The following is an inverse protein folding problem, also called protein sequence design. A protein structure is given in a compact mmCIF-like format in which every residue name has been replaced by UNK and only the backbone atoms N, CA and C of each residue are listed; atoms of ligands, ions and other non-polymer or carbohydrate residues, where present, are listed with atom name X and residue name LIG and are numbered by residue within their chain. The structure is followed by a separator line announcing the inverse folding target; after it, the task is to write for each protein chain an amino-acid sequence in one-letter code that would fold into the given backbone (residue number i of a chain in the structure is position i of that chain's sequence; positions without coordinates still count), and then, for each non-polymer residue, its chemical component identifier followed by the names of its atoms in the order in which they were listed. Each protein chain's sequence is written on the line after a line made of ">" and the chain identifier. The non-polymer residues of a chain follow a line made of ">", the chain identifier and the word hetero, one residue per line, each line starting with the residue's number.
data_IF_488841441922
#
_entry.id   IF_488841441922
#
_cell.length_a   1.000
_cell.length_b   1.000
_cell.length_c   1.000
_cell.angle_alpha   90.00
_cell.angle_beta   90.00
_cell.angle_gamma   90.00
#
_symmetry.space_group_name_H-M   'P 1'
#
loop_
_entity.id
_entity.type
_entity.pdbx_description
1 polymer ?
#
# COMPACT_ATOMS: atom_id res chain seq x y z
N UNK A 1 -17.51 3.29 -7.36
CA UNK A 1 -16.83 3.78 -6.18
C UNK A 1 -16.16 2.85 -5.64
N UNK A 2 -14.96 2.42 -5.36
CA UNK A 2 -13.95 1.43 -4.71
C UNK A 2 -13.90 2.46 -3.24
N UNK A 3 -14.20 2.19 -2.63
CA UNK A 3 -13.69 3.28 -1.37
C UNK A 3 -12.57 2.32 -0.87
N UNK A 4 -11.39 2.93 -1.43
CA UNK A 4 -10.36 2.44 -1.13
C UNK A 4 -10.12 3.17 0.44
N UNK A 5 -9.87 1.64 0.98
CA UNK A 5 -9.56 1.84 2.50
C UNK A 5 -8.03 2.53 2.67
N UNK A 6 -7.76 3.47 2.41
CA UNK A 6 -6.77 4.41 2.77
C UNK A 6 -7.04 4.51 4.22
N UNK A 7 -6.21 3.63 5.20
CA UNK A 7 -6.07 3.81 6.36
C UNK A 7 -5.19 2.62 6.96
N UNK A 8 -5.67 1.74 6.56
CA UNK A 8 -4.66 0.63 7.43
C UNK A 8 -3.08 0.43 7.39
N UNK A 9 -2.53 1.60 5.87
CA UNK A 9 -1.15 1.11 5.86
C UNK A 9 -0.14 2.47 6.00
N UNK A 10 -0.69 3.37 5.47
CA UNK A 10 0.11 4.89 5.95
C UNK A 10 -0.85 6.09 6.65
N UNK A 11 -1.08 6.37 8.24
CA UNK A 11 -0.71 7.02 8.63
C UNK A 11 -2.60 7.15 9.61
N UNK A 12 -3.19 6.61 9.59
CA UNK A 12 -4.40 6.31 10.51
C UNK A 12 -4.10 5.69 12.27
N UNK A 13 -4.69 6.28 13.21
CA UNK A 13 -4.77 5.57 14.47
C UNK A 13 -4.51 4.04 14.76
N UNK A 14 -3.49 3.74 15.01
CA UNK A 14 -3.86 2.06 15.48
C UNK A 14 -3.68 1.92 16.95
N UNK A 15 -4.54 1.01 17.43
CA UNK A 15 -4.72 0.61 18.37
C UNK A 15 -3.63 -0.30 18.91
N UNK A 16 -3.15 -0.61 20.88
CA UNK A 16 -2.24 -0.93 20.90
C UNK A 16 -2.99 -2.83 20.65
N UNK A 17 -3.72 -3.28 20.18
CA UNK A 17 -4.46 -4.52 20.20
C UNK A 17 -4.04 -4.43 18.41
N UNK A 18 -3.76 -3.81 17.62
CA UNK A 18 -3.68 -4.35 16.19
C UNK A 18 -2.48 -5.20 15.82
N UNK A 19 -2.99 -6.18 15.20
CA UNK A 19 -1.92 -7.48 14.85
C UNK A 19 -1.75 -6.84 13.20
N UNK A 20 -1.40 -7.14 12.61
CA UNK A 20 -0.47 -7.47 11.15
C UNK A 20 0.12 -8.55 10.91
N UNK A 21 -0.14 -9.39 9.93
CA UNK A 21 0.30 -10.21 9.44
C UNK A 21 0.63 -10.14 7.84
N UNK A 22 2.49 -10.13 7.48
CA UNK A 22 2.32 -9.80 6.16
C UNK A 22 2.67 -10.89 5.15
N UNK A 23 2.65 -11.60 4.42
CA UNK A 23 3.18 -12.95 3.41
C UNK A 23 3.73 -12.03 2.28
N UNK A 24 4.95 -12.61 2.00
CA UNK A 24 5.59 -12.40 0.43
C UNK A 24 5.83 -13.07 0.35
N UNK A 25 5.64 -13.19 -1.42
CA UNK A 25 5.83 -14.79 -2.08
C UNK A 25 6.66 -13.72 -3.51
N UNK A 26 7.96 -14.28 -3.54
CA UNK A 26 8.42 -14.39 -5.04
C UNK A 26 7.70 -14.58 -6.09
N UNK A 27 7.50 -14.11 -7.54
CA UNK A 27 7.28 -14.46 -8.24
C UNK A 27 8.03 -14.22 -9.53
N UNK A 28 7.79 -14.71 -10.96
CA UNK A 28 8.47 -14.55 -11.96
C UNK A 28 9.88 -14.13 -12.31
N UNK A 29 10.05 -15.67 -11.68
CA UNK A 29 11.68 -15.74 -11.33
C UNK A 29 12.40 -14.67 -10.56
N UNK A 30 11.97 -14.19 -9.71
CA UNK A 30 12.56 -13.22 -8.56
C UNK A 30 12.48 -12.02 -9.24
N UNK A 31 11.63 -11.80 -9.80
CA UNK A 31 11.22 -9.96 -10.44
C UNK A 31 9.61 -9.23 -10.01
N UNK A 32 9.37 -10.52 -9.49
CA UNK A 32 7.62 -10.37 -8.99
C UNK A 32 7.80 -10.05 -7.47
N UNK A 33 7.17 -9.48 -6.56
CA UNK A 33 7.04 -9.68 -5.26
C UNK A 33 5.33 -9.68 -4.98
N UNK A 34 4.68 -10.84 -4.57
CA UNK A 34 3.42 -10.41 -4.25
C UNK A 34 3.34 -10.21 -2.53
N UNK A 35 2.62 -9.26 -1.86
CA UNK A 35 2.76 -8.85 -0.76
C UNK A 35 0.97 -8.92 -0.65
N UNK A 36 0.59 -10.05 0.44
CA UNK A 36 -0.47 -9.82 1.47
C UNK A 36 -0.23 -9.51 2.64
N UNK A 37 -1.56 -8.32 3.22
CA UNK A 37 -1.60 -7.92 4.38
C UNK A 37 -2.67 -8.12 4.93
N UNK A 38 -2.57 -9.11 5.87
CA UNK A 38 -3.88 -9.19 6.48
C UNK A 38 -3.95 -8.27 7.93
N UNK A 39 -4.42 -7.73 8.55
CA UNK A 39 -4.70 -6.62 9.72
C UNK A 39 -5.89 -6.48 10.08
N UNK A 40 -5.72 -6.96 11.40
CA UNK A 40 -6.64 -6.48 12.82
C UNK A 40 -6.40 -5.84 13.63
N UNK A 41 -7.53 -5.07 14.07
CA UNK A 41 -7.41 -4.30 15.14
C UNK A 41 -8.94 -3.81 15.20
N UNK A 42 -9.39 -4.78 16.58
CA UNK A 42 -10.73 -4.68 17.38
C UNK A 42 -11.18 -3.16 17.52
N UNK A 43 -10.41 -2.28 18.13
CA UNK A 43 -10.90 -1.22 18.40
C UNK A 43 -11.21 -0.18 17.46
N UNK A 44 -10.65 0.12 15.89
CA UNK A 44 -10.91 0.75 14.49
C UNK A 44 -11.12 -0.16 14.14
N UNK A 45 -11.25 -1.47 13.28
CA UNK A 45 -11.96 -2.66 12.72
C UNK A 45 -12.71 -2.77 12.92
N UNK A 46 -13.90 -2.99 12.13
CA UNK A 46 -15.37 -4.17 12.36
C UNK A 46 -14.61 -5.98 12.27
N UNK A 47 -13.97 -5.91 11.39
CA UNK A 47 -13.66 -6.82 10.71
C UNK A 47 -12.23 -7.21 10.23
N UNK A 48 -11.76 -8.29 10.08
CA UNK A 48 -10.20 -8.47 9.68
C UNK A 48 -10.27 -7.83 7.97
N UNK A 49 -8.93 -7.41 8.38
CA UNK A 49 -8.98 -6.75 6.72
C UNK A 49 -7.68 -7.27 5.67
N UNK A 50 -7.55 -7.92 4.27
CA UNK A 50 -7.12 -8.27 3.59
C UNK A 50 -6.76 -7.62 2.44
N UNK A 51 -5.60 -7.28 2.28
CA UNK A 51 -5.39 -6.29 0.60
C UNK A 51 -3.66 -7.00 0.33
N UNK A 52 -3.92 -6.99 -1.05
CA UNK A 52 -2.92 -7.63 -2.03
C UNK A 52 -2.15 -6.54 -2.15
N UNK A 53 -0.90 -6.63 -3.14
CA UNK A 53 -0.14 -5.57 -3.66
C UNK A 53 0.90 -6.49 -4.53
N UNK A 54 0.86 -6.32 -5.46
CA UNK A 54 2.35 -6.49 -6.26
C UNK A 54 2.95 -5.49 -6.69
N UNK A 55 4.15 -5.89 -6.72
CA UNK A 55 5.34 -5.12 -6.97
C UNK A 55 6.06 -6.03 -8.55
N UNK A 56 6.63 -5.31 -9.04
CA UNK A 56 7.48 -5.60 -10.39
C UNK A 56 8.75 -4.75 -9.97
N UNK A 57 9.76 -5.27 -10.08
CA UNK A 57 11.24 -5.49 -10.58
C UNK A 57 11.28 -4.51 -12.04
N UNK A 58 11.45 -3.60 -12.23
CA UNK A 58 12.02 -3.31 -13.50
C UNK A 58 13.93 -2.79 -13.40
N UNK A 59 14.24 -3.86 -13.80
CA UNK A 59 16.02 -3.89 -14.02
C UNK A 59 16.13 -2.73 -14.58
N UNK A 60 17.24 -1.90 -14.32
CA UNK A 60 17.59 -0.55 -14.99
C UNK A 60 16.84 0.84 -15.36
N UNK A 61 15.65 0.30 -14.17
CA UNK A 61 14.51 1.68 -14.20
C UNK A 61 15.55 3.11 -13.90
N UNK A 62 15.75 3.64 -15.20
CA UNK A 62 15.99 4.76 -15.19
C UNK A 62 15.53 5.65 -14.45
N UNK A 63 15.60 6.62 -13.06
CA UNK A 63 14.82 7.87 -12.18
C UNK A 63 14.66 9.15 -13.09
N UNK A 64 13.27 9.29 -13.35
CA UNK A 64 12.77 10.65 -14.13
C UNK A 64 13.18 11.52 -12.86
N UNK A 65 13.86 12.73 -13.26
CA UNK A 65 14.63 14.02 -12.46
C UNK A 65 12.32 14.61 -12.95
N UNK A 66 11.70 14.20 -11.76
CA UNK A 66 10.35 15.00 -11.75
C UNK A 66 10.71 16.32 -10.73
N UNK A 67 10.20 17.34 -11.50
CA UNK A 67 10.30 18.98 -10.41
C UNK A 67 8.97 19.30 -10.07
N UNK A 68 9.49 19.37 -8.82
CA UNK A 68 9.02 20.00 -7.61
C UNK A 68 8.20 21.27 -8.25
N UNK A 69 7.22 20.96 -8.83
CA UNK A 69 5.84 21.16 -9.61
C UNK A 69 4.47 21.27 -8.49
N UNK A 70 3.83 22.25 -8.05
CA UNK A 70 2.96 22.54 -7.48
C UNK A 70 1.58 22.02 -7.93
N UNK A 71 1.38 22.63 -9.62
CA UNK A 71 0.32 22.37 -10.04
C UNK A 71 0.16 21.05 -9.85
N UNK A 72 1.44 19.64 -10.92
CA UNK A 72 1.46 18.43 -10.87
C UNK A 72 1.10 17.96 -9.58
N UNK A 73 1.42 18.22 -8.39
CA UNK A 73 1.80 17.83 -7.26
C UNK A 73 -0.18 17.91 -7.00
N UNK A 74 -0.83 19.08 -6.93
CA UNK A 74 -2.33 18.71 -6.87
C UNK A 74 -3.19 17.63 -7.47
N UNK A 75 -2.26 17.26 -8.61
CA UNK A 75 -3.04 15.79 -9.39
C UNK A 75 -3.13 14.55 -8.17
N UNK A 76 -2.17 14.81 -7.39
CA UNK A 76 -2.47 13.24 -5.96
C UNK A 76 -3.94 13.24 -5.15
N UNK A 77 -4.35 14.96 -5.32
CA UNK A 77 -5.39 15.11 -4.64
C UNK A 77 -6.61 15.23 -4.84
N UNK A 78 -6.67 13.92 -6.09
CA UNK A 78 -7.82 13.82 -6.94
C UNK A 78 -8.51 12.30 -6.68
N UNK A 79 -7.15 11.57 -5.89
CA UNK A 79 -6.95 9.79 -5.77
C UNK A 79 -7.55 9.77 -4.31
N UNK A 80 -8.59 10.71 -3.99
CA UNK A 80 -9.28 10.47 -2.31
C UNK A 80 -10.65 9.75 -2.60
#
# INVERSE_FOLDING_TARGET
>A
MLNTKWGSERGVSSSDQKVVIETYRLTDGGYGLELTYTITDPEYLTDTVRLGRNFRLIPDYDFTEEPCDPVQARRHLQFD
#
